data_IF_251218303112
#
_entry.id   IF_251218303112
#
_cell.length_a   1.000
_cell.length_b   1.000
_cell.length_c   1.000
_cell.angle_alpha   90.00
_cell.angle_beta   90.00
_cell.angle_gamma   90.00
#
_symmetry.space_group_name_H-M   'P 1'
#
loop_
_entity.id
_entity.type
_entity.pdbx_description
1 polymer ?
#
# COMPACT_ATOMS: atom_id res chain seq x y z
N UNK A 1 15.16 -5.76 48.08
CA UNK A 1 14.98 -6.95 47.09
C UNK A 1 13.18 -6.36 46.42
N UNK A 2 12.26 -6.51 47.05
CA UNK A 2 10.83 -6.16 46.85
C UNK A 2 10.51 -5.15 44.86
N UNK A 3 11.61 -4.08 45.88
CA UNK A 3 11.65 -2.61 44.86
C UNK A 3 12.47 -3.14 43.92
N UNK A 4 13.78 -3.68 43.32
CA UNK A 4 14.53 -3.99 42.76
C UNK A 4 13.51 -4.91 41.46
N UNK A 5 12.92 -6.04 42.07
CA UNK A 5 12.24 -7.22 41.43
C UNK A 5 10.84 -6.19 40.69
N UNK A 6 10.44 -5.33 41.39
CA UNK A 6 9.26 -4.97 40.61
C UNK A 6 9.62 -3.72 39.45
N UNK A 7 11.10 -3.29 40.05
CA UNK A 7 11.51 -2.23 38.58
C UNK A 7 11.97 -3.21 37.32
N UNK A 8 11.97 -4.29 37.15
CA UNK A 8 12.43 -4.91 36.37
C UNK A 8 11.05 -5.36 35.62
N UNK A 9 9.99 -5.89 36.49
CA UNK A 9 8.25 -6.32 36.57
C UNK A 9 8.41 -5.19 34.77
N UNK A 10 8.22 -3.97 35.73
CA UNK A 10 7.41 -2.78 34.98
C UNK A 10 8.38 -2.70 33.98
N UNK A 11 9.93 -2.43 34.05
CA UNK A 11 10.42 -2.21 32.47
C UNK A 11 10.43 -3.26 31.31
N UNK A 12 10.40 -4.58 31.72
CA UNK A 12 9.51 -5.39 30.75
C UNK A 12 8.56 -5.34 30.14
N UNK A 13 6.93 -4.74 31.33
CA UNK A 13 5.86 -4.31 30.71
C UNK A 13 6.17 -3.35 29.72
N UNK A 14 6.81 -2.47 29.79
CA UNK A 14 7.09 -1.27 29.15
C UNK A 14 7.74 -1.48 28.26
N UNK A 15 8.77 -2.49 27.74
CA UNK A 15 9.04 -3.01 26.31
C UNK A 15 8.06 -3.70 25.62
N UNK A 16 7.71 -4.27 26.08
CA UNK A 16 6.46 -5.05 25.24
C UNK A 16 5.41 -4.51 25.04
N UNK A 17 5.07 -3.27 25.79
CA UNK A 17 3.71 -2.39 25.12
C UNK A 17 4.60 -1.24 23.95
N UNK A 18 5.68 -1.00 23.97
CA UNK A 18 6.31 -0.55 23.03
C UNK A 18 6.42 -1.15 21.92
N UNK A 19 6.44 -2.32 21.96
CA UNK A 19 7.21 -3.54 20.55
C UNK A 19 5.50 -3.97 20.06
N UNK A 20 4.46 -4.21 20.96
CA UNK A 20 3.04 -4.07 20.55
C UNK A 20 2.38 -2.94 20.10
N UNK A 21 3.13 -1.76 20.53
CA UNK A 21 2.67 -0.39 20.17
C UNK A 21 3.51 0.02 18.41
N UNK A 22 4.31 -0.63 18.00
CA UNK A 22 5.35 -0.65 16.72
C UNK A 22 4.66 -1.22 15.82
N UNK A 23 4.20 -2.56 15.94
CA UNK A 23 3.49 -3.96 15.40
C UNK A 23 2.05 -3.13 14.97
N UNK A 24 1.41 -2.60 15.79
CA UNK A 24 0.00 -1.93 15.24
C UNK A 24 0.70 -0.61 14.52
N UNK A 25 1.36 0.13 14.94
CA UNK A 25 1.69 1.16 13.70
C UNK A 25 2.02 0.75 12.44
N UNK A 26 3.12 0.02 12.18
CA UNK A 26 3.55 -1.04 11.38
C UNK A 26 2.28 -1.31 10.48
N UNK A 27 1.44 -2.13 10.89
CA UNK A 27 0.18 -2.96 9.78
C UNK A 27 -0.80 -1.34 9.75
N UNK A 28 -0.90 -0.24 10.38
CA UNK A 28 -1.71 0.99 10.05
C UNK A 28 -0.92 1.12 9.04
N UNK A 29 0.22 1.56 8.37
CA UNK A 29 1.30 2.09 7.99
C UNK A 29 0.57 1.54 6.70
N UNK A 30 1.01 -0.10 6.46
CA UNK A 30 0.48 -0.69 5.19
C UNK A 30 -0.46 -0.74 4.43
N UNK A 31 -1.70 -1.14 5.71
CA UNK A 31 -3.26 -1.39 5.43
C UNK A 31 -3.57 -0.09 4.78
N UNK A 32 -3.00 1.45 5.45
CA UNK A 32 -3.34 2.81 4.53
C UNK A 32 -3.07 3.03 3.31
N UNK A 33 -1.55 2.57 3.02
CA UNK A 33 -0.63 2.79 2.15
C UNK A 33 -1.76 1.76 0.93
N UNK A 34 -1.66 0.64 0.86
CA UNK A 34 -2.58 -0.12 -0.30
C UNK A 34 -4.34 0.20 -0.16
N UNK A 35 -5.35 0.63 0.92
CA UNK A 35 -6.14 1.65 0.87
C UNK A 35 -6.31 2.79 -0.21
N UNK A 36 -5.29 3.53 -0.25
CA UNK A 36 -4.79 4.95 -0.68
C UNK A 36 -4.93 4.13 -2.29
N UNK A 37 -3.84 3.06 -2.69
CA UNK A 37 -3.58 3.35 -3.74
C UNK A 37 -4.76 2.68 -4.93
N UNK A 38 -5.60 1.67 -3.99
CA UNK A 38 -7.19 0.91 -4.47
C UNK A 38 -7.74 2.35 -4.47
N UNK A 39 -8.04 3.65 -3.65
CA UNK A 39 -9.04 4.71 -4.11
C UNK A 39 -8.37 5.00 -5.80
N UNK A 40 -7.09 5.40 -5.63
CA UNK A 40 -6.85 6.25 -6.63
C UNK A 40 -7.00 5.15 -7.89
N UNK A 41 -6.68 4.15 -7.70
CA UNK A 41 -7.36 2.91 -8.57
C UNK A 41 -8.99 3.06 -9.66
N UNK A 42 -9.88 3.21 -8.40
CA UNK A 42 -10.97 3.50 -8.47
C UNK A 42 -11.66 4.94 -9.21
N UNK A 43 -10.95 6.06 -8.94
CA UNK A 43 -11.45 7.05 -8.84
C UNK A 43 -10.25 7.62 -10.54
N UNK A 44 -9.37 6.90 -10.97
CA UNK A 44 -8.49 6.88 -12.42
C UNK A 44 -9.70 5.84 -12.99
N UNK A 45 -10.08 4.62 -12.83
CA UNK A 45 -11.15 4.20 -13.84
C UNK A 45 -12.42 4.83 -14.10
N UNK A 46 -12.90 5.61 -12.86
CA UNK A 46 -14.23 6.47 -13.11
C UNK A 46 -13.99 7.23 -14.03
N UNK A 47 -12.75 8.01 -14.44
CA UNK A 47 -12.52 9.27 -15.09
C UNK A 47 -12.10 8.85 -15.99
N UNK A 48 -11.54 7.32 -16.41
CA UNK A 48 -11.03 6.96 -18.20
C UNK A 48 -12.42 6.79 -18.36
N UNK A 49 -13.67 5.75 -17.92
CA UNK A 49 -15.05 5.35 -18.19
C UNK A 49 -15.48 6.90 -19.25
N UNK A 50 -15.45 7.74 -18.03
CA UNK A 50 -16.36 8.71 -18.74
C UNK A 50 -15.50 9.67 -19.50
N UNK A 51 -14.22 9.98 -20.04
CA UNK A 51 -13.23 11.35 -20.72
C UNK A 51 -12.06 10.35 -21.37
N UNK A 52 -12.12 8.97 -21.29
CA UNK A 52 -11.02 8.19 -21.71
C UNK A 52 -9.69 8.25 -20.85
N UNK A 53 -8.30 7.99 -21.56
CA UNK A 53 -6.98 7.99 -21.11
C UNK A 53 -6.29 8.95 -20.96
N UNK A 54 -6.74 10.03 -22.34
CA UNK A 54 -6.01 10.91 -23.17
C UNK A 54 -6.63 12.22 -22.22
N UNK A 55 -6.28 12.11 -20.99
CA UNK A 55 -7.53 13.26 -20.46
C UNK A 55 -6.22 13.96 -18.86
N UNK A 56 -5.80 15.15 -19.22
CA UNK A 56 -5.31 15.93 -18.22
C UNK A 56 -5.50 15.30 -16.49
N UNK A 57 -6.56 15.01 -16.05
CA UNK A 57 -7.21 14.69 -14.53
C UNK A 57 -6.65 13.31 -14.60
N UNK A 58 -6.75 12.19 -15.38
CA UNK A 58 -6.30 11.23 -15.27
C UNK A 58 -4.83 11.21 -15.48
N UNK A 59 -4.20 11.92 -16.04
CA UNK A 59 -2.73 11.99 -15.93
C UNK A 59 -2.33 12.89 -14.75
N UNK A 60 -3.06 13.72 -13.89
CA UNK A 60 -2.66 14.33 -12.98
C UNK A 60 -3.28 13.01 -11.33
N UNK A 61 -4.05 12.26 -12.01
CA UNK A 61 -4.15 11.27 -10.82
C UNK A 61 -3.38 10.07 -10.83
N UNK A 62 -2.75 9.84 -11.70
CA UNK A 62 -1.50 8.55 -12.10
C UNK A 62 -0.44 9.37 -11.28
N UNK A 63 -0.05 10.48 -11.11
CA UNK A 63 1.05 11.30 -11.19
C UNK A 63 1.06 11.62 -9.48
N UNK A 64 -0.10 11.48 -8.79
CA UNK A 64 -0.78 11.29 -7.33
C UNK A 64 -0.62 10.30 -6.46
N UNK A 65 -0.80 9.18 -7.63
CA UNK A 65 -0.64 8.09 -7.22
C UNK A 65 0.76 7.41 -6.83
N UNK A 66 1.44 7.96 -7.96
CA UNK A 66 2.96 7.91 -8.26
C UNK A 66 3.79 8.81 -6.83
N UNK A 67 3.53 9.79 -6.67
CA UNK A 67 3.59 10.10 -5.84
C UNK A 67 3.40 9.60 -4.31
N UNK A 68 2.25 8.98 -4.09
CA UNK A 68 1.92 8.58 -2.62
C UNK A 68 2.21 7.16 -2.90
N UNK A 69 2.92 6.46 -3.30
CA UNK A 69 3.37 5.24 -3.51
C UNK A 69 4.68 5.42 -3.30
N UNK A 70 5.69 6.25 -3.66
CA UNK A 70 7.02 6.33 -3.77
C UNK A 70 7.32 7.38 -2.74
N UNK A 71 6.39 7.76 -1.67
CA UNK A 71 6.78 8.30 -0.26
C UNK A 71 6.58 7.40 0.73
N UNK A 72 5.73 6.11 0.59
CA UNK A 72 5.85 4.98 1.06
C UNK A 72 6.50 4.07 1.28
N UNK A 73 7.01 4.11 -0.30
CA UNK A 73 7.94 2.60 -0.63
C UNK A 73 8.95 2.06 0.06
N UNK A 74 9.98 3.25 0.59
CA UNK A 74 10.92 2.76 1.56
C UNK A 74 10.23 2.26 2.76
N UNK A 75 9.15 2.49 3.59
CA UNK A 75 8.98 1.57 4.56
C UNK A 75 8.48 0.84 4.52
N UNK A 76 7.59 0.73 3.26
CA UNK A 76 6.66 -0.54 2.85
C UNK A 76 7.86 -1.90 2.25
N UNK A 77 8.76 -1.53 1.64
CA UNK A 77 9.89 -2.18 1.28
C UNK A 77 10.59 -3.52 3.01
N UNK A 78 10.51 -2.56 4.07
CA UNK A 78 10.95 -3.28 4.99
C UNK A 78 10.01 -3.99 6.09
N UNK A 79 8.72 -3.91 5.23
CA UNK A 79 7.70 -4.48 6.58
C UNK A 79 7.01 -5.48 5.11
N UNK A 80 6.97 -5.45 4.23
CA UNK A 80 6.08 -6.23 3.06
C UNK A 80 7.47 -6.84 2.28
N UNK A 81 7.22 -7.81 1.84
CA UNK A 81 7.90 -9.07 0.09
C UNK A 81 8.05 -8.09 -0.61
N UNK A 82 9.64 -7.43 -0.51
CA UNK A 82 10.31 -6.92 -1.45
C UNK A 82 9.82 -6.64 -2.82
N UNK A 83 9.76 -7.80 -3.30
CA UNK A 83 9.12 -8.47 -4.98
C UNK A 83 7.71 -8.00 -5.27
N UNK A 84 6.75 -7.96 -3.47
CA UNK A 84 5.66 -7.65 -4.23
C UNK A 84 5.84 -5.98 -4.35
N UNK A 85 6.55 -5.24 -3.66
CA UNK A 85 6.07 -3.33 -3.55
C UNK A 85 6.99 -3.55 -4.81
N UNK A 86 7.77 -4.19 -5.58
CA UNK A 86 8.59 -3.98 -6.53
C UNK A 86 7.51 -3.67 -7.76
N UNK A 87 7.21 -5.16 -7.90
CA UNK A 87 5.73 -4.96 -9.07
C UNK A 87 4.58 -4.25 -8.68
N UNK A 88 4.39 -3.81 -7.88
CA UNK A 88 3.17 -2.57 -7.87
C UNK A 88 4.44 -1.09 -8.48
N UNK A 89 5.44 -0.77 -8.21
CA UNK A 89 5.63 0.09 -8.39
C UNK A 89 5.89 0.27 -9.92
N UNK A 90 6.46 -0.75 -10.69
CA UNK A 90 6.32 -0.99 -11.66
C UNK A 90 4.94 -0.90 -12.43
N UNK A 91 3.95 -1.12 -12.27
CA UNK A 91 2.32 -1.32 -12.75
C UNK A 91 2.09 0.21 -12.90
N UNK A 92 2.77 0.41 -11.85
CA UNK A 92 2.06 2.30 -11.58
C UNK A 92 2.89 3.55 -12.45
N UNK A 93 4.43 2.64 -12.83
CA UNK A 93 4.82 3.66 -13.74
C UNK A 93 4.42 3.24 -15.39
N UNK A 94 3.87 2.25 -15.39
CA UNK A 94 3.29 1.78 -16.60
C UNK A 94 2.34 2.41 -17.10
N UNK A 95 1.13 2.48 -16.20
CA UNK A 95 0.34 3.53 -15.99
C UNK A 95 0.89 5.15 -16.94
N UNK A 96 1.47 5.29 -16.62
CA UNK A 96 2.12 6.88 -16.99
C UNK A 96 3.08 6.42 -18.46
N UNK A 97 3.43 5.39 -18.72
CA UNK A 97 3.80 5.56 -19.95
C UNK A 97 2.79 4.92 -21.30
N UNK A 98 1.42 4.40 -20.54
CA UNK A 98 0.64 4.24 -21.92
C UNK A 98 -0.34 5.26 -21.74
N UNK A 99 -0.23 6.28 -20.62
CA UNK A 99 -1.01 7.42 -21.09
C UNK A 99 -0.38 8.09 -22.29
N UNK A 100 0.91 8.57 -22.44
CA UNK A 100 1.86 8.96 -23.10
C UNK A 100 2.32 8.39 -24.93
N UNK A 101 2.13 6.86 -24.30
CA UNK A 101 1.98 6.46 -25.73
C UNK A 101 0.20 6.18 -26.24
N UNK A 102 -0.70 6.16 -25.55
CA UNK A 102 -2.28 6.66 -26.20
C UNK A 102 -2.46 5.39 -26.20
N UNK A 103 -2.10 4.21 -25.23
CA UNK A 103 -2.68 2.78 -25.25
C UNK A 103 -3.54 2.33 -24.04
N UNK A 104 -5.13 2.50 -24.73
CA UNK A 104 -5.96 2.27 -23.45
C UNK A 104 -6.28 0.54 -23.20
N UNK A 105 -5.63 -0.04 -23.75
CA UNK A 105 -5.90 -1.48 -23.36
C UNK A 105 -4.89 -2.17 -22.23
N UNK A 106 -3.80 -1.72 -22.72
CA UNK A 106 -2.67 -1.83 -21.92
C UNK A 106 -2.81 -1.10 -20.88
N UNK A 107 -3.22 0.33 -20.38
CA UNK A 107 -3.46 0.98 -19.27
C UNK A 107 -4.52 0.40 -18.55
N UNK A 108 -5.38 0.04 -18.93
CA UNK A 108 -6.84 -0.69 -18.14
C UNK A 108 -6.04 -2.13 -18.34
N UNK A 109 -5.46 -2.92 -18.52
CA UNK A 109 -4.83 -4.03 -18.11
C UNK A 109 -3.93 -3.87 -16.64
N UNK A 110 -3.05 -3.02 -17.03
CA UNK A 110 -2.32 -2.59 -15.60
C UNK A 110 -2.60 -1.79 -14.46
N UNK A 111 -4.06 -1.55 -14.52
CA UNK A 111 -4.68 -0.62 -13.78
C UNK A 111 -5.18 -1.75 -12.90
N UNK A 112 -5.79 -3.32 -13.65
CA UNK A 112 -6.11 -4.11 -13.12
C UNK A 112 -5.51 -4.80 -12.08
N UNK A 113 -4.44 -5.29 -12.76
CA UNK A 113 -3.45 -5.53 -12.35
C UNK A 113 -2.56 -5.07 -11.19
N UNK A 114 -2.92 -3.86 -10.66
CA UNK A 114 -2.52 -2.86 -9.40
C UNK A 114 -3.67 -3.26 -8.60
N UNK A 115 -5.17 -3.29 -8.98
CA UNK A 115 -6.19 -3.41 -8.08
C UNK A 115 -6.19 -4.91 -7.38
N UNK A 116 -5.74 -6.13 -8.44
CA UNK A 116 -5.29 -7.62 -8.03
C UNK A 116 -4.13 -7.57 -6.86
N UNK A 117 -3.45 -6.86 -6.94
CA UNK A 117 -2.03 -6.93 -5.99
C UNK A 117 -2.89 -6.37 -4.87
N UNK A 118 -3.55 -5.29 -4.61
CA UNK A 118 -4.12 -4.60 -3.64
C UNK A 118 -4.99 -5.44 -2.58
N UNK A 119 -5.85 -6.49 -3.79
CA UNK A 119 -6.97 -7.63 -3.12
C UNK A 119 -6.13 -8.54 -2.90
N UNK A 120 -5.23 -8.69 -3.21
CA UNK A 120 -4.47 -10.52 -2.55
C UNK A 120 -3.70 -10.11 -1.83
N UNK A 121 -2.71 -9.34 -1.34
CA UNK A 121 -2.43 -8.09 -0.27
C UNK A 121 -3.40 -8.27 0.70
N UNK A 122 -4.75 -7.35 0.70
CA UNK A 122 -5.54 -7.50 1.75
C UNK A 122 -5.92 -9.06 2.14
N UNK A 123 -6.09 -9.46 1.70
CA UNK A 123 -6.90 -11.11 1.83
C UNK A 123 -5.50 -11.73 2.35
N UNK A 124 -4.24 -11.30 2.67
CA UNK A 124 -3.27 -12.22 3.14
C UNK A 124 -3.90 -11.67 4.83
N UNK A 125 -3.35 -10.30 4.95
CA UNK A 125 -3.61 -9.58 5.79
C UNK A 125 -4.77 -9.67 6.67
N UNK A 126 -5.46 -10.03 6.34
CA UNK A 126 -7.36 -10.45 6.77
C UNK A 126 -7.03 -12.16 7.45
N UNK A 127 -6.13 -13.01 6.22
CA UNK A 127 -6.11 -14.36 6.79
C UNK A 127 -5.00 -14.20 8.16
N UNK A 128 -4.60 -13.49 8.19
CA UNK A 128 -3.42 -13.60 9.25
C UNK A 128 -3.55 -13.12 10.86
N UNK A 129 -5.09 -11.74 10.50
CA UNK A 129 -5.54 -12.08 11.62
C UNK A 129 -6.22 -13.08 12.44
N UNK A 130 -7.07 -13.39 11.42
CA UNK A 130 -7.70 -14.87 11.52
C UNK A 130 -7.37 -15.93 12.44
N UNK A 131 -6.18 -16.29 12.05
CA UNK A 131 -5.35 -17.33 12.46
C UNK A 131 -4.67 -17.04 13.45
N UNK A 132 -4.49 -15.69 14.43
CA UNK A 132 -3.98 -15.69 15.38
C UNK A 132 -5.15 -15.41 16.66
N UNK A 133 -6.69 -15.35 16.52
CA UNK A 133 -7.53 -15.34 17.86
C UNK A 133 -8.29 -16.66 17.15
#
# INVERSE_FOLDING_TARGET
MTKYVWFKIVSVVVIVGILIAICVIEDRLVITSFEKVNDYCYEIEEVVKKNGIVNGEVASLVDNLEYNWKVNESALCFLVNHKSIEQMAIEIVRLKTYIDEEEPIEFLVSLELIKHYVETFQHFMGANFHNIL
#
